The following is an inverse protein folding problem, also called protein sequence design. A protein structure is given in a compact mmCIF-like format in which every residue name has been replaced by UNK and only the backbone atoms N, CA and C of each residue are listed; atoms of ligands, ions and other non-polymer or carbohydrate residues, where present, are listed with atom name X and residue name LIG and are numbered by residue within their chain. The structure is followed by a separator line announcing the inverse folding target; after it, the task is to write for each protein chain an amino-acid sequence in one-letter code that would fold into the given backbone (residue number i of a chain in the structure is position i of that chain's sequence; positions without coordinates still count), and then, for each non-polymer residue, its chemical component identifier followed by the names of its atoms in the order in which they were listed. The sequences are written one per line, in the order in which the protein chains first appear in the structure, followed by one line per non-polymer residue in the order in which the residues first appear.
data_IF_217750033850
#
_entry.id   IF_217750033850
#
_cell.length_a   1.000
_cell.length_b   1.000
_cell.length_c   1.000
_cell.angle_alpha   90.00
_cell.angle_beta   90.00
_cell.angle_gamma   90.00
#
_symmetry.space_group_name_H-M   'P 1'
#
loop_
_entity.id
_entity.type
_entity.pdbx_description
1 polymer ?
#
# COMPACT_ATOMS: atom_id res chain seq x y z
N UNK A 1 -12.85 0.70 10.45
CA UNK A 1 -12.40 0.04 9.45
C UNK A 1 -11.97 0.69 8.08
N UNK A 2 -13.00 1.59 8.03
CA UNK A 2 -13.33 2.88 7.13
C UNK A 2 -12.20 4.04 7.07
N UNK A 3 -12.45 4.42 8.04
CA UNK A 3 -11.48 6.14 8.40
C UNK A 3 -9.55 5.35 8.30
N UNK A 4 -9.78 4.28 9.18
CA UNK A 4 -7.82 3.87 8.70
C UNK A 4 -7.73 3.67 7.56
N UNK A 5 -9.15 3.23 6.90
CA UNK A 5 -8.77 2.49 5.18
C UNK A 5 -8.33 4.31 4.37
N UNK A 6 -8.59 5.28 4.94
CA UNK A 6 -8.88 6.99 4.08
C UNK A 6 -7.23 7.66 4.68
N UNK A 7 -7.04 6.51 5.85
CA UNK A 7 -5.48 7.19 6.56
C UNK A 7 -4.67 6.88 6.13
N UNK A 8 -4.68 5.19 5.97
CA UNK A 8 -4.03 4.19 5.20
C UNK A 8 -3.74 4.87 3.51
N UNK A 9 -4.85 5.02 2.93
CA UNK A 9 -4.56 6.04 1.42
C UNK A 9 -4.20 6.89 1.17
N UNK A 10 -4.02 7.88 2.21
CA UNK A 10 -3.32 9.44 2.75
C UNK A 10 -1.63 9.09 2.83
N UNK A 11 -1.70 7.88 3.01
CA UNK A 11 -0.18 7.57 3.65
C UNK A 11 0.54 6.99 2.54
N UNK A 12 -0.42 6.26 1.77
CA UNK A 12 -0.20 5.66 0.34
C UNK A 12 0.38 6.46 -0.71
N UNK A 13 -0.41 7.62 -0.90
CA UNK A 13 -0.21 8.54 -1.62
C UNK A 13 0.58 9.80 -1.71
N UNK A 14 1.26 9.88 -0.12
CA UNK A 14 2.41 10.58 0.36
C UNK A 14 3.62 9.69 -0.14
N UNK A 15 3.47 8.01 0.26
CA UNK A 15 4.64 7.15 -0.23
C UNK A 15 5.24 7.32 -1.57
N UNK A 16 3.96 7.17 -2.40
CA UNK A 16 4.27 6.87 -3.55
C UNK A 16 5.10 8.07 -4.30
N UNK A 17 4.47 9.26 -4.31
CA UNK A 17 5.09 10.61 -4.82
C UNK A 17 6.46 10.56 -4.02
N UNK A 18 6.66 10.68 -2.39
CA UNK A 18 8.40 11.00 -1.83
C UNK A 18 8.79 9.77 -2.72
N UNK A 19 8.01 8.46 -2.42
CA UNK A 19 8.83 7.30 -2.56
C UNK A 19 9.40 7.26 -4.43
N UNK A 20 8.61 7.72 -5.00
CA UNK A 20 9.32 8.01 -6.75
C UNK A 20 10.01 9.03 -6.94
N UNK A 21 10.20 10.52 -6.02
CA UNK A 21 11.01 11.11 -6.03
C UNK A 21 12.83 10.73 -5.84
N UNK A 22 12.32 9.70 -4.64
CA UNK A 22 13.48 9.03 -3.81
C UNK A 22 14.56 8.33 -5.08
N UNK A 23 13.63 7.23 -5.54
CA UNK A 23 14.17 6.68 -6.82
C UNK A 23 14.40 7.19 -7.56
N UNK A 24 13.77 8.15 -8.47
CA UNK A 24 14.32 8.92 -9.39
C UNK A 24 16.14 9.35 -9.38
N UNK A 25 16.34 9.83 -8.24
CA UNK A 25 17.72 10.10 -7.46
C UNK A 25 18.35 11.24 -7.56
N UNK A 26 17.84 11.94 -8.73
CA UNK A 26 18.33 13.38 -9.18
C UNK A 26 19.35 14.40 -7.98
N UNK A 27 18.52 14.21 -6.88
CA UNK A 27 18.59 15.01 -5.82
C UNK A 27 19.18 15.06 -5.02
N UNK A 28 20.76 14.97 -4.27
CA UNK A 28 20.80 14.97 -3.07
C UNK A 28 20.28 15.48 -1.99
N UNK A 29 20.06 16.39 -2.37
CA UNK A 29 19.16 17.24 -0.83
C UNK A 29 18.10 16.96 -0.41
N UNK A 30 17.18 16.80 -1.50
CA UNK A 30 15.69 15.87 -1.54
C UNK A 30 16.00 14.48 -0.72
N UNK A 31 17.12 14.13 -0.97
CA UNK A 31 17.21 12.46 -0.47
C UNK A 31 17.51 12.43 0.84
N UNK A 32 18.57 13.32 1.27
CA UNK A 32 18.79 13.76 2.73
C UNK A 32 17.64 14.06 3.45
N UNK A 33 17.22 15.08 2.66
CA UNK A 33 15.67 15.64 3.55
C UNK A 33 14.62 14.89 4.12
N UNK A 34 14.42 13.85 3.19
CA UNK A 34 13.03 13.05 3.11
C UNK A 34 13.30 11.14 2.81
N UNK A 35 14.33 10.91 2.86
CA UNK A 35 14.12 9.23 2.85
C UNK A 35 14.15 9.06 4.34
N UNK A 36 14.48 9.39 5.58
CA UNK A 36 14.43 9.27 7.11
C UNK A 36 12.53 9.45 6.65
N UNK A 37 11.94 10.63 6.49
CA UNK A 37 10.16 10.61 6.27
C UNK A 37 9.74 9.85 5.37
N UNK A 38 10.31 9.25 4.49
CA UNK A 38 9.55 8.21 4.14
C UNK A 38 9.80 7.21 4.41
N UNK A 39 10.61 6.65 5.60
CA UNK A 39 10.71 5.14 6.29
C UNK A 39 9.78 5.61 7.04
N UNK A 40 10.04 6.50 7.98
CA UNK A 40 9.14 6.60 9.21
C UNK A 40 7.28 6.68 8.45
N UNK A 41 6.79 7.33 7.43
CA UNK A 41 5.66 7.66 6.87
C UNK A 41 5.52 5.92 6.56
N UNK A 42 6.40 5.08 6.13
CA UNK A 42 6.52 3.60 5.45
C UNK A 42 5.82 2.86 6.54
N UNK A 43 6.66 3.15 7.55
CA UNK A 43 6.17 2.55 8.76
C UNK A 43 4.69 2.64 9.06
N UNK A 44 4.60 4.24 9.75
CA UNK A 44 3.12 4.27 9.81
C UNK A 44 2.17 3.78 9.16
N UNK A 45 2.34 4.12 7.89
CA UNK A 45 0.65 3.52 6.60
C UNK A 45 0.94 1.87 6.64
N UNK A 46 1.63 1.18 7.10
CA UNK A 46 2.01 -0.06 7.32
C UNK A 46 1.17 -0.54 8.12
N UNK A 47 1.31 -0.28 9.52
CA UNK A 47 0.93 -0.72 11.22
C UNK A 47 -0.94 0.24 10.79
N UNK A 48 -1.01 1.20 10.30
CA UNK A 48 -2.18 1.32 10.03
C UNK A 48 -2.96 0.53 8.80
N UNK A 49 -2.51 0.35 7.98
CA UNK A 49 -3.14 -0.76 6.95
C UNK A 49 -3.30 -2.19 7.73
N UNK A 50 -2.42 -2.72 8.41
CA UNK A 50 -2.13 -3.78 9.15
C UNK A 50 -3.36 -3.85 10.11
N UNK A 51 -3.39 -2.51 10.79
CA UNK A 51 -4.41 -2.55 11.69
C UNK A 51 -5.83 -2.61 10.90
N UNK A 52 -6.18 -2.04 9.72
CA UNK A 52 -7.46 -2.35 8.84
C UNK A 52 -7.97 -3.64 8.43
N UNK A 53 -6.47 -3.95 8.28
CA UNK A 53 -6.50 -5.19 7.35
C UNK A 53 -7.11 -6.40 8.74
N UNK A 54 -6.82 -6.10 9.82
CA UNK A 54 -6.66 -7.20 11.01
C UNK A 54 -8.35 -7.21 11.30
N UNK A 55 -8.89 -6.12 11.25
CA UNK A 55 -10.55 -5.37 11.55
C UNK A 55 -11.35 -6.49 10.55
N UNK A 56 -10.72 -6.61 9.22
CA UNK A 56 -11.53 -7.39 8.45
C UNK A 56 -11.57 -9.40 8.45
N UNK A 57 -10.65 -9.51 9.49
CA UNK A 57 -10.34 -11.11 9.91
C UNK A 57 -11.63 -11.22 11.13
N UNK A 58 -11.80 -10.30 12.22
CA UNK A 58 -12.66 -10.43 13.15
C UNK A 58 -14.01 -10.05 13.14
N UNK A 59 -14.01 -9.56 11.61
CA UNK A 59 -15.74 -8.86 11.20
C UNK A 59 -16.75 -9.83 10.65
N UNK A 60 -17.65 -9.67 11.48
CA UNK A 60 -18.66 -10.80 11.48
C UNK A 60 -19.21 -11.14 10.11
N UNK A 61 -19.65 -12.46 9.67
CA UNK A 61 -19.44 -12.51 8.15
C UNK A 61 -20.59 -11.61 7.47
N UNK A 62 -20.51 -11.65 6.21
CA UNK A 62 -21.22 -10.09 5.97
C UNK A 62 -22.18 -11.84 5.28
N UNK A 63 -23.36 -10.53 5.34
CA UNK A 63 -24.80 -11.14 5.35
C UNK A 63 -24.89 -12.02 3.46
N UNK A 64 -25.52 -12.81 2.78
CA UNK A 64 -25.47 -13.37 2.16
C UNK A 64 -25.59 -12.68 0.65
N UNK A 65 -24.55 -12.97 -0.15
CA UNK A 65 -24.28 -12.30 -1.91
C UNK A 65 -24.84 -12.63 -2.08
N UNK A 66 -25.42 -11.86 -2.90
CA UNK A 66 -26.08 -12.31 -4.71
C UNK A 66 -25.17 -12.93 -5.65
N UNK A 67 -25.59 -13.57 -6.65
CA UNK A 67 -24.14 -14.11 -7.62
C UNK A 67 -23.42 -13.01 -8.19
N UNK A 68 -24.49 -12.10 -8.41
CA UNK A 68 -24.19 -10.66 -9.02
C UNK A 68 -22.43 -9.95 -8.63
N UNK A 69 -21.66 -9.52 -9.64
CA UNK A 69 -20.92 -8.75 -9.11
C UNK A 69 -21.23 -7.10 -7.88
N UNK A 70 -21.05 -7.76 -7.15
CA UNK A 70 -21.28 -6.11 -6.25
C UNK A 70 -20.31 -5.43 -5.57
N UNK A 71 -20.36 -4.36 -4.99
CA UNK A 71 -19.19 -3.49 -4.05
C UNK A 71 -18.14 -4.45 -3.56
N UNK A 72 -18.71 -5.69 -2.96
CA UNK A 72 -17.88 -6.58 -1.22
C UNK A 72 -17.11 -7.49 -2.23
N UNK A 73 -17.61 -7.67 -3.45
CA UNK A 73 -16.97 -8.46 -4.48
C UNK A 73 -15.68 -8.08 -4.79
N UNK A 74 -15.93 -7.07 -5.50
CA UNK A 74 -14.78 -6.16 -6.04
C UNK A 74 -13.99 -5.93 -5.07
N UNK A 75 -14.28 -5.36 -3.49
CA UNK A 75 -13.38 -5.37 -2.38
C UNK A 75 -12.49 -6.18 -1.97
N UNK A 76 -13.33 -7.11 -2.20
CA UNK A 76 -12.47 -8.81 -1.41
C UNK A 76 -11.34 -8.83 -2.78
N UNK A 77 -11.52 -8.75 -4.46
CA UNK A 77 -10.34 -8.97 -4.99
C UNK A 77 -9.37 -8.30 -5.01
N UNK A 78 -10.16 -6.51 -4.72
CA UNK A 78 -8.74 -5.80 -4.96
C UNK A 78 -8.26 -5.85 -3.48
N UNK A 79 -8.47 -5.81 -2.33
CA UNK A 79 -8.12 -6.58 -1.32
C UNK A 79 -7.00 -7.54 -0.71
N UNK A 80 -7.53 -8.72 -1.97
CA UNK A 80 -6.17 -9.47 -1.81
C UNK A 80 -5.10 -9.06 -2.92
N UNK A 81 -5.40 -8.22 -3.73
CA UNK A 81 -4.21 -7.63 -4.72
C UNK A 81 -3.48 -6.64 -3.87
N UNK A 82 -4.08 -5.96 -2.81
CA UNK A 82 -3.26 -4.22 -2.27
C UNK A 82 -2.50 -5.44 -1.27
N UNK A 83 -3.50 -6.41 -0.77
CA UNK A 83 -2.06 -7.02 0.83
C UNK A 83 -1.33 -7.12 0.27
N UNK A 84 -1.34 -7.81 -1.15
CA UNK A 84 -0.18 -8.94 -1.70
C UNK A 84 0.78 -8.17 -1.49
N UNK A 85 0.79 -6.77 -1.84
CA UNK A 85 1.65 -5.71 -2.53
C UNK A 85 2.19 -5.07 -1.14
N UNK A 86 1.01 -4.86 -0.28
CA UNK A 86 1.13 -4.08 1.16
C UNK A 86 2.28 -5.47 2.07
N UNK A 87 1.72 -6.45 1.88
CA UNK A 87 2.98 -7.58 2.75
C UNK A 87 4.39 -7.59 2.08
N UNK A 88 4.89 -7.61 1.10
CA UNK A 88 6.16 -7.61 -0.15
C UNK A 88 6.71 -6.17 0.25
N UNK A 89 6.30 -4.88 0.89
CA UNK A 89 6.86 -3.77 0.53
C UNK A 89 8.03 -3.39 1.72
N UNK A 90 7.89 -4.15 3.20
CA UNK A 90 9.17 -3.77 4.18
C UNK A 90 9.92 -4.88 3.69
N UNK A 91 9.61 -6.40 3.01
CA UNK A 91 10.54 -7.49 2.69
C UNK A 91 11.69 -7.04 1.47
N UNK A 92 10.63 -5.81 0.68
CA UNK A 92 11.76 -5.75 -0.74
C UNK A 92 12.81 -4.39 -0.34
N UNK A 93 12.37 -3.68 0.58
CA UNK A 93 12.24 -2.57 1.32
C UNK A 93 14.12 -2.86 2.27
N UNK A 94 13.66 -4.08 2.99
CA UNK A 94 15.26 -4.48 4.04
C UNK A 94 16.36 -5.39 2.97
N UNK A 95 15.50 -6.18 2.12
CA UNK A 95 16.24 -6.87 1.21
C UNK A 95 17.09 -5.89 0.23
N UNK A 96 16.85 -5.04 -0.33
CA UNK A 96 17.66 -3.82 -0.87
C UNK A 96 18.63 -2.98 -0.53
N UNK A 97 18.41 -3.02 1.17
CA UNK A 97 19.66 -2.11 2.34
C UNK A 97 20.49 -3.53 2.29
N UNK A 98 20.17 -4.70 2.62
CA UNK A 98 20.97 -5.80 2.98
C UNK A 98 21.86 -6.07 1.87
N UNK A 99 21.34 -5.93 0.71
CA UNK A 99 22.42 -6.77 -0.26
C UNK A 99 22.26 -5.68 -1.40
N UNK A 100 23.41 -4.87 -1.03
CA UNK A 100 23.73 -4.24 -2.35
C UNK A 100 23.95 -4.17 -3.87
N UNK A 101 24.37 -5.96 -4.00
CA UNK A 101 24.43 -6.00 -5.56
C UNK A 101 23.16 -5.76 -6.42
N UNK A 102 21.97 -6.20 -5.49
CA UNK A 102 21.00 -6.07 -5.98
C UNK A 102 20.35 -5.36 -5.99
N UNK A 103 20.47 -4.14 -5.34
CA UNK A 103 19.89 -2.81 -4.60
C UNK A 103 19.14 -2.59 -5.39
N UNK A 104 19.33 -2.08 -6.63
CA UNK A 104 18.05 -1.35 -7.84
C UNK A 104 17.44 -2.51 -8.02
N UNK A 105 17.68 -3.57 -8.64
CA UNK A 105 16.53 -4.46 -8.95
C UNK A 105 15.35 -4.74 -7.62
N UNK A 106 15.74 -4.40 -6.32
CA UNK A 106 14.51 -4.85 -4.98
C UNK A 106 14.22 -3.55 -5.13
N UNK A 107 14.84 -2.56 -5.10
CA UNK A 107 14.24 -1.04 -5.54
C UNK A 107 12.93 -0.79 -6.27
N UNK A 108 13.35 -1.16 -7.42
CA UNK A 108 12.67 -1.24 -8.65
C UNK A 108 11.45 -2.19 -8.18
N UNK A 109 11.31 -3.24 -7.80
CA UNK A 109 10.49 -4.22 -7.10
C UNK A 109 9.55 -3.69 -6.01
N UNK A 110 10.44 -2.60 -5.45
CA UNK A 110 9.74 -2.03 -4.15
C UNK A 110 8.38 -1.08 -4.86
N UNK A 111 9.35 -0.19 -5.33
CA UNK A 111 8.67 0.65 -6.45
C UNK A 111 7.28 0.30 -6.77
N UNK A 112 7.41 -0.90 -7.82
CA UNK A 112 6.57 -1.51 -8.38
C UNK A 112 5.51 -2.54 -7.66
N UNK A 113 5.47 -2.74 -6.20
CA UNK A 113 4.73 -2.92 -5.13
C UNK A 113 3.97 -2.06 -4.25
N UNK A 114 4.62 -1.12 -4.33
CA UNK A 114 3.89 0.46 -3.83
C UNK A 114 2.66 1.02 -4.82
N UNK A 115 3.27 0.76 -5.86
CA UNK A 115 2.50 1.55 -6.85
C UNK A 115 1.01 0.58 -7.17
N UNK A 116 1.10 -0.75 -7.23
CA UNK A 116 0.18 -1.58 -7.15
C UNK A 116 -0.73 -1.59 -5.83
N UNK A 117 0.10 -0.91 -4.90
CA UNK A 117 -1.00 -1.41 -3.60
C UNK A 117 -1.49 -0.37 -2.91
N UNK A 118 -0.94 1.07 -3.99
CA UNK A 118 -1.69 2.05 -3.80
C UNK A 118 -2.93 2.76 -4.74
N UNK A 119 -2.55 2.10 -6.05
CA UNK A 119 -3.43 1.97 -7.25
C UNK A 119 -4.71 1.21 -6.56
N UNK A 120 -4.62 -0.14 -6.47
CA UNK A 120 -5.48 -1.20 -6.16
C UNK A 120 -6.32 -0.43 -4.73
N UNK A 121 -5.70 0.20 -3.92
CA UNK A 121 -6.77 0.54 -2.82
C UNK A 121 -7.54 1.80 -3.16
N UNK A 122 -6.60 2.33 -4.12
CA UNK A 122 -7.47 3.54 -4.47
C UNK A 122 -9.04 3.53 -5.08
N UNK A 123 -8.66 2.24 -6.31
CA UNK A 123 -9.78 1.09 -6.51
C UNK A 123 -10.70 0.85 -6.23
N UNK A 124 -10.32 0.12 -5.04
CA UNK A 124 -11.01 -0.60 -4.07
C UNK A 124 -11.94 0.67 -3.35
N UNK A 125 -11.30 1.89 -2.50
CA UNK A 125 -12.28 2.80 -2.35
C UNK A 125 -13.19 3.45 -3.00
N UNK A 126 -12.82 3.69 -4.37
CA UNK A 126 -14.04 4.37 -5.46
C UNK A 126 -14.64 3.35 -5.90
N UNK A 127 -14.53 1.93 -5.71
CA UNK A 127 -15.17 0.83 -5.73
C UNK A 127 -16.29 0.78 -4.88
N UNK A 128 -15.96 0.83 -3.73
CA UNK A 128 -17.41 0.63 -2.43
C UNK A 128 -18.11 1.66 -2.44
N UNK A 129 -17.76 3.10 -2.60
CA UNK A 129 -18.27 4.19 -3.07
C UNK A 129 -19.45 4.48 -3.77
N UNK A 130 -18.39 3.95 -4.89
CA UNK A 130 -19.80 4.04 -6.57
C UNK A 130 -20.60 2.45 -7.10
N UNK A 131 -20.17 1.37 -6.56
CA UNK A 131 -20.56 0.31 -7.12
C UNK A 131 -21.61 0.12 -5.69
N UNK A 132 -23.03 0.36 -5.69
CA UNK A 132 -24.16 0.02 -4.70
C UNK A 132 -24.66 -1.56 -5.06
#
# INVERSE_FOLDING_TARGET
HQWLGIITLAGLAYQYDVGKKLYDGNDSDYWESHYDKHKAMGYFSYMTYMSTSSMSFFAPPARKYDNNMNSIKFHRRMAAIHFTAMMAQPFLAKKAVENGKRYNELMDAHLKAGTVAFFALSLDALGITFFK
#
